data_IF_930516101994
#
_entry.id   IF_930516101994
#
_cell.length_a   1.000
_cell.length_b   1.000
_cell.length_c   1.000
_cell.angle_alpha   90.00
_cell.angle_beta   90.00
_cell.angle_gamma   90.00
#
_symmetry.space_group_name_H-M   'P 1'
#
loop_
_entity.id
_entity.type
_entity.pdbx_description
1 polymer ?
#
# COMPACT_ATOMS: atom_id res chain seq x y z
N UNK A 1 12.14 -13.69 49.88
CA UNK A 1 12.61 -14.52 48.74
C UNK A 1 11.44 -14.48 47.70
N UNK A 2 11.70 -13.44 46.90
CA UNK A 2 10.57 -13.37 45.70
C UNK A 2 11.23 -14.26 44.50
N UNK A 3 10.83 -14.61 43.97
CA UNK A 3 11.02 -15.38 42.58
C UNK A 3 9.87 -14.81 41.72
N UNK A 4 10.12 -13.48 40.86
CA UNK A 4 9.92 -13.18 39.67
C UNK A 4 10.07 -14.15 39.00
N UNK A 5 8.58 -14.40 38.27
CA UNK A 5 8.08 -15.05 37.35
C UNK A 5 8.19 -14.35 35.96
N UNK A 6 9.35 -14.49 35.16
CA UNK A 6 9.94 -13.92 33.98
C UNK A 6 8.56 -14.28 33.12
N UNK A 7 7.21 -13.98 32.46
CA UNK A 7 6.26 -14.37 31.78
C UNK A 7 7.41 -13.55 30.41
N UNK A 8 7.89 -14.16 29.81
CA UNK A 8 8.52 -13.70 28.37
C UNK A 8 6.64 -14.22 27.68
N UNK A 9 6.50 -13.11 27.20
CA UNK A 9 5.26 -13.01 26.26
C UNK A 9 5.58 -13.82 25.07
N UNK A 10 4.63 -15.08 24.90
CA UNK A 10 4.54 -15.92 23.31
C UNK A 10 4.10 -15.50 22.27
N UNK A 11 3.57 -14.46 22.46
CA UNK A 11 3.68 -13.47 21.06
C UNK A 11 4.69 -12.16 21.02
N UNK A 12 5.44 -12.85 20.04
CA UNK A 12 6.51 -12.34 19.55
C UNK A 12 5.38 -11.04 18.78
N UNK A 13 5.20 -9.81 18.84
CA UNK A 13 4.77 -8.89 18.07
C UNK A 13 5.42 -8.81 17.34
N UNK A 14 5.30 -8.70 15.95
CA UNK A 14 6.32 -8.64 14.73
C UNK A 14 6.28 -6.69 14.53
N UNK A 15 6.89 -6.47 14.85
CA UNK A 15 7.49 -4.95 14.94
C UNK A 15 7.08 -4.69 13.68
N UNK A 16 5.98 -3.46 13.63
CA UNK A 16 5.01 -3.07 12.85
C UNK A 16 6.11 -2.84 11.87
N UNK A 17 5.61 -3.91 10.49
CA UNK A 17 6.87 -4.02 9.81
C UNK A 17 7.63 -2.39 8.93
N UNK A 18 8.51 -2.81 9.44
CA UNK A 18 9.88 -1.41 8.65
C UNK A 18 9.61 -1.94 7.54
N UNK A 19 9.24 -1.05 6.71
CA UNK A 19 9.77 -1.07 4.85
C UNK A 19 11.12 -0.47 4.85
N UNK A 20 11.64 -1.40 4.33
CA UNK A 20 12.77 -0.78 3.95
C UNK A 20 13.21 -0.16 2.15
N UNK A 21 12.82 1.05 2.39
CA UNK A 21 12.81 2.05 1.10
C UNK A 21 13.75 2.15 0.19
N UNK A 22 14.25 0.56 -0.31
CA UNK A 22 15.37 0.49 -1.34
C UNK A 22 14.87 1.36 -2.71
N UNK A 23 16.13 1.55 -3.59
CA UNK A 23 15.88 2.77 -4.72
C UNK A 23 14.63 2.05 -5.90
N UNK A 24 14.45 1.01 -5.89
CA UNK A 24 13.96 0.09 -6.99
C UNK A 24 12.38 0.55 -5.94
N UNK A 25 12.04 0.42 -4.73
CA UNK A 25 10.88 1.33 -4.08
C UNK A 25 10.23 2.88 -4.27
N UNK A 26 11.74 3.45 -4.05
CA UNK A 26 11.29 4.98 -4.19
C UNK A 26 11.29 5.09 -5.70
N UNK A 27 11.57 4.10 -7.10
CA UNK A 27 11.30 4.84 -8.04
C UNK A 27 10.37 4.56 -8.67
N UNK A 28 9.52 3.12 -7.78
CA UNK A 28 8.14 2.91 -7.99
C UNK A 28 7.03 3.83 -7.72
N UNK A 29 7.25 4.47 -6.54
CA UNK A 29 6.54 5.44 -5.86
C UNK A 29 6.69 6.76 -6.53
N UNK A 30 7.80 7.06 -6.92
CA UNK A 30 8.02 7.97 -8.04
C UNK A 30 7.34 7.99 -8.90
N UNK A 31 6.95 6.88 -9.93
CA UNK A 31 6.13 6.50 -11.00
C UNK A 31 4.89 6.33 -10.76
N UNK A 32 4.73 6.27 -9.89
CA UNK A 32 3.23 5.94 -9.16
C UNK A 32 2.60 7.42 -8.81
N UNK A 33 2.82 8.12 -8.76
CA UNK A 33 3.08 9.36 -8.35
C UNK A 33 2.92 10.06 -10.03
N UNK A 34 3.65 10.06 -10.86
CA UNK A 34 3.53 10.45 -12.12
C UNK A 34 2.16 9.83 -12.71
N UNK A 35 1.92 8.98 -12.57
CA UNK A 35 0.75 8.32 -13.40
C UNK A 35 -0.73 8.44 -12.58
N UNK A 36 -0.66 8.98 -10.90
CA UNK A 36 -1.95 9.70 -10.38
C UNK A 36 -2.12 10.98 -10.80
N UNK A 37 -0.75 11.77 -10.80
CA UNK A 37 -1.12 13.17 -11.26
C UNK A 37 -1.82 13.40 -12.67
N UNK A 38 -1.55 11.91 -13.46
CA UNK A 38 -2.63 12.63 -14.96
C UNK A 38 -3.68 12.11 -14.65
N UNK A 39 -4.39 11.68 -13.69
CA UNK A 39 -5.91 11.68 -13.38
C UNK A 39 -6.60 13.28 -12.87
N UNK A 40 -5.84 13.75 -12.83
CA UNK A 40 -6.15 15.24 -12.35
C UNK A 40 -6.85 15.71 -10.62
N UNK A 41 -6.69 14.48 -10.29
CA UNK A 41 -7.30 14.50 -8.57
C UNK A 41 -6.42 14.84 -7.53
N UNK A 42 -6.66 15.89 -6.94
CA UNK A 42 -5.82 16.40 -5.89
C UNK A 42 -5.07 15.07 -4.37
N UNK A 43 -3.88 15.09 -4.59
CA UNK A 43 -3.33 14.10 -4.20
C UNK A 43 -3.96 14.44 -2.29
N UNK A 44 -3.89 15.49 -1.91
CA UNK A 44 -3.99 15.62 -0.46
C UNK A 44 -5.24 15.07 0.33
N UNK A 45 -6.33 14.32 -0.74
CA UNK A 45 -7.70 13.85 -0.47
C UNK A 45 -7.12 12.34 -1.00
N UNK A 46 -6.18 12.14 -0.76
CA UNK A 46 -5.27 10.67 -0.66
C UNK A 46 -4.51 10.08 0.61
N UNK A 47 -4.56 9.07 0.70
CA UNK A 47 -3.53 8.34 1.86
C UNK A 47 -2.49 7.50 0.95
N UNK A 48 -1.23 7.41 0.72
CA UNK A 48 -0.46 6.64 0.22
C UNK A 48 0.24 5.42 0.86
N UNK A 49 -0.44 4.04 0.45
CA UNK A 49 0.25 3.01 1.17
C UNK A 49 1.32 2.23 -0.08
N UNK A 50 2.25 2.02 0.88
CA UNK A 50 3.50 0.82 -0.08
C UNK A 50 3.35 -0.05 0.93
N UNK A 51 2.60 -1.19 0.09
CA UNK A 51 3.09 -2.71 0.43
C UNK A 51 4.14 -3.68 -0.75
N UNK A 52 4.44 -4.40 0.40
CA UNK A 52 5.32 -5.50 -0.61
C UNK A 52 4.23 -6.70 -1.18
N UNK A 53 3.96 -7.26 -2.35
CA UNK A 53 3.03 -8.04 -2.63
C UNK A 53 3.67 -9.82 -2.92
N UNK A 54 3.47 -10.57 -2.15
CA UNK A 54 3.95 -11.71 -2.36
C UNK A 54 3.00 -12.58 -3.01
N UNK A 55 3.70 -13.95 -3.78
CA UNK A 55 2.69 -14.63 -4.41
C UNK A 55 1.67 -15.05 -4.01
N UNK A 56 1.68 -15.50 -2.62
CA UNK A 56 0.97 -16.14 -1.90
C UNK A 56 -0.99 -15.34 -1.10
N UNK A 57 -0.51 -14.25 -2.08
CA UNK A 57 -1.77 -13.10 -2.32
C UNK A 57 -2.25 -12.54 -3.54
N UNK A 58 -2.31 -13.82 -4.06
CA UNK A 58 -2.91 -14.04 -5.69
C UNK A 58 -3.28 -13.31 -6.33
N UNK A 59 -2.69 -11.89 -6.52
CA UNK A 59 -2.97 -10.86 -7.55
C UNK A 59 -2.27 -10.65 -8.77
N UNK A 60 -1.77 -11.91 -9.44
CA UNK A 60 -1.41 -11.61 -10.22
C UNK A 60 -1.46 -13.05 -11.10
N UNK A 61 -1.31 -12.94 -12.35
CA UNK A 61 -1.27 -14.64 -13.38
C UNK A 61 0.64 -14.94 -13.53
N UNK A 62 1.26 -13.81 -12.90
CA UNK A 62 2.77 -14.21 -13.09
C UNK A 62 3.32 -14.82 -12.05
N UNK A 63 2.94 -14.85 -10.79
CA UNK A 63 3.49 -14.94 -9.29
C UNK A 63 4.72 -14.16 -9.42
N UNK A 64 5.50 -13.28 -9.60
CA UNK A 64 6.40 -12.50 -9.21
C UNK A 64 6.21 -11.44 -8.00
N UNK A 65 7.24 -11.36 -7.12
CA UNK A 65 7.20 -10.61 -5.54
C UNK A 65 7.09 -9.08 -6.44
N UNK A 66 6.53 -8.37 -5.90
CA UNK A 66 6.07 -7.08 -6.52
C UNK A 66 5.71 -6.16 -5.40
N UNK A 67 6.01 -4.64 -5.85
CA UNK A 67 5.76 -3.52 -4.65
C UNK A 67 4.25 -2.99 -5.38
N UNK A 68 2.99 -3.04 -4.05
CA UNK A 68 1.70 -2.14 -4.49
C UNK A 68 1.73 -1.10 -4.05
N UNK A 69 1.79 0.32 -4.45
CA UNK A 69 1.40 1.14 -4.35
C UNK A 69 -0.16 2.01 -4.17
N UNK A 70 -0.83 2.27 -3.27
CA UNK A 70 -2.18 2.75 -3.37
C UNK A 70 -2.57 3.75 -2.80
N UNK A 71 -3.58 4.44 -3.53
CA UNK A 71 -3.66 6.11 -3.14
C UNK A 71 -5.32 5.40 -2.81
N UNK A 72 -5.50 5.98 -1.53
CA UNK A 72 -6.81 4.92 -1.22
C UNK A 72 -7.08 6.74 -0.65
N UNK A 73 -8.63 7.36 -0.98
CA UNK A 73 -8.94 8.22 -0.65
C UNK A 73 -9.44 8.47 0.66
N UNK A 74 -9.73 9.73 1.27
CA UNK A 74 -9.72 9.63 2.76
C UNK A 74 -11.35 10.20 2.99
N UNK A 75 -11.66 9.17 4.14
CA UNK A 75 -13.22 9.09 4.02
C UNK A 75 -12.79 10.12 5.48
N UNK A 76 -14.08 10.43 5.54
CA UNK A 76 -14.37 11.67 6.89
C UNK A 76 -15.36 10.15 8.13
N UNK A 77 -15.00 10.56 9.06
CA UNK A 77 -15.31 9.75 10.10
C UNK A 77 -17.09 10.03 9.63
N UNK A 78 -17.84 8.52 10.10
CA UNK A 78 -19.03 8.21 10.01
C UNK A 78 -19.55 7.91 8.30
N UNK A 79 -18.97 8.09 7.42
CA UNK A 79 -19.02 7.37 6.40
C UNK A 79 -18.80 5.86 6.04
N UNK A 80 -19.91 5.32 6.08
CA UNK A 80 -19.64 3.82 5.81
C UNK A 80 -19.80 3.59 4.05
N UNK A 81 -19.31 3.44 3.44
CA UNK A 81 -18.92 3.45 2.32
C UNK A 81 -18.36 3.97 1.68
N UNK A 82 -17.97 4.49 0.34
CA UNK A 82 -17.64 5.62 -0.42
C UNK A 82 -18.45 6.87 0.11
N UNK A 83 -18.96 6.89 1.29
CA UNK A 83 -19.95 8.09 1.12
C UNK A 83 -19.05 9.67 1.21
N UNK A 84 -20.06 10.08 0.15
CA UNK A 84 -19.99 11.81 -0.70
C UNK A 84 -18.38 12.08 -1.21
N UNK A 85 -17.76 10.92 -1.21
CA UNK A 85 -16.52 10.50 -1.95
C UNK A 85 -17.08 9.48 -2.63
N UNK A 86 -18.12 10.23 -3.79
CA UNK A 86 -17.43 10.81 -4.53
C UNK A 86 -18.08 10.98 -6.16
N UNK A 87 -18.26 12.28 -6.62
CA UNK A 87 -18.39 11.77 -8.01
C UNK A 87 -16.87 11.08 -8.90
N UNK A 88 -15.79 10.94 -8.21
CA UNK A 88 -14.13 10.76 -8.18
C UNK A 88 -13.62 9.88 -7.60
N UNK A 89 -14.03 8.91 -6.88
CA UNK A 89 -13.78 8.04 -5.78
C UNK A 89 -13.20 6.69 -5.80
N UNK A 90 -12.21 6.69 -6.35
CA UNK A 90 -11.37 5.18 -7.37
C UNK A 90 -10.55 5.21 -6.59
N UNK A 91 -9.94 4.33 -5.41
CA UNK A 91 -8.36 3.83 -4.86
C UNK A 91 -8.06 3.15 -6.32
N UNK A 92 -6.77 3.62 -6.52
CA UNK A 92 -6.24 3.05 -7.48
C UNK A 92 -5.07 2.36 -6.80
N UNK A 93 -4.30 1.18 -7.03
CA UNK A 93 -3.26 0.37 -6.90
C UNK A 93 -2.11 0.45 -7.62
N UNK A 94 -1.02 0.94 -8.04
CA UNK A 94 0.13 0.70 -9.19
C UNK A 94 0.90 -0.33 -8.73
N UNK A 95 1.01 -1.25 -9.38
CA UNK A 95 1.97 -2.43 -9.01
C UNK A 95 3.21 -2.46 -9.75
N UNK A 96 4.34 -2.34 -9.37
CA UNK A 96 5.30 -2.39 -9.44
C UNK A 96 6.36 -3.49 -9.73
N UNK A 97 7.61 -3.44 -10.54
CA UNK A 97 8.83 -4.64 -10.31
C UNK A 97 9.21 -4.46 -9.01
N UNK A 98 9.89 -5.37 -8.77
CA UNK A 98 10.44 -4.84 -7.29
C UNK A 98 11.64 -5.11 -7.78
N UNK A 99 12.77 -5.12 -8.85
CA UNK A 99 14.04 -5.22 -9.29
C UNK A 99 14.04 -3.25 -10.00
N UNK A 100 13.15 -3.01 -10.55
CA UNK A 100 13.16 -2.04 -11.73
C UNK A 100 12.79 -0.65 -11.00
N UNK A 101 11.37 -1.20 -10.32
CA UNK A 101 10.58 -0.04 -9.71
C UNK A 101 9.34 0.18 -10.89
N UNK A 102 9.58 -0.43 -12.17
CA UNK A 102 8.68 0.33 -13.26
C UNK A 102 7.61 -0.46 -13.07
N UNK A 103 6.42 0.54 -13.08
CA UNK A 103 4.78 0.08 -12.70
C UNK A 103 4.61 -0.98 -14.42
N UNK A 104 3.90 -1.64 -13.88
CA UNK A 104 3.52 -2.63 -14.56
C UNK A 104 1.76 -3.11 -14.92
N UNK A 105 1.02 -2.75 -14.12
CA UNK A 105 -0.01 -2.87 -13.45
C UNK A 105 -0.64 -1.49 -13.01
N UNK A 106 -2.07 -1.44 -13.42
CA UNK A 106 -2.87 -0.44 -12.71
C UNK A 106 -3.94 -0.94 -12.08
N UNK A 107 -4.46 -1.05 -11.22
CA UNK A 107 -5.89 -1.55 -10.40
C UNK A 107 -6.68 -0.32 -9.94
N UNK A 108 -7.71 0.30 -10.51
CA UNK A 108 -8.91 0.74 -9.67
C UNK A 108 -9.55 0.26 -8.64
N UNK A 109 -9.98 0.25 -7.50
CA UNK A 109 -11.22 0.26 -6.89
C UNK A 109 -13.06 0.77 -7.95
N UNK A 110 -13.39 -0.63 -8.36
CA UNK A 110 -14.79 -0.44 -8.98
C UNK A 110 -15.76 0.06 -8.33
#
# INVERSE_FOLDING_TARGET
MHSDADTGSIFEIDSPGQLMLGTSVVVALANAYKLFEKTGQDLNNFNVHIAERKKENGEDENGVDAIGIAFTAKLSPGQKGLGNASRQGRSVTYIASKTTGEIFREQGSR
#
